data_IF_435047751509
#
_entry.id   IF_435047751509
#
_cell.length_a   1.000
_cell.length_b   1.000
_cell.length_c   1.000
_cell.angle_alpha   90.00
_cell.angle_beta   90.00
_cell.angle_gamma   90.00
#
_symmetry.space_group_name_H-M   'P 1'
#
loop_
_entity.id
_entity.type
_entity.pdbx_description
1 polymer ?
#
# COMPACT_ATOMS: atom_id res chain seq x y z
N UNK A 1 27.35 15.22 5.28
CA UNK A 1 26.46 14.20 5.58
C UNK A 1 26.74 13.06 4.72
N UNK A 2 27.22 11.72 5.01
CA UNK A 2 27.09 10.77 4.16
C UNK A 2 26.02 9.97 4.11
N UNK A 3 25.72 9.32 2.12
CA UNK A 3 24.91 8.68 2.14
C UNK A 3 25.14 6.94 2.53
N UNK A 4 23.96 6.33 2.63
CA UNK A 4 23.66 4.72 2.49
C UNK A 4 24.23 4.37 1.39
N UNK A 5 24.24 5.28 0.25
CA UNK A 5 25.29 4.73 -1.13
C UNK A 5 26.45 4.64 -1.08
N UNK A 6 27.62 5.12 0.20
CA UNK A 6 28.48 5.48 0.34
C UNK A 6 29.32 4.69 0.84
N UNK A 7 28.82 3.32 1.30
CA UNK A 7 29.15 2.10 1.42
C UNK A 7 30.06 2.32 3.56
N UNK A 8 29.04 2.07 4.07
CA UNK A 8 28.97 2.70 5.40
C UNK A 8 28.63 1.40 6.32
N UNK A 9 28.64 0.51 5.71
CA UNK A 9 28.82 -0.97 7.09
C UNK A 9 29.18 -1.86 6.36
N UNK A 10 30.15 -3.22 6.62
CA UNK A 10 30.86 -3.84 6.29
C UNK A 10 30.13 -5.39 5.85
N UNK A 11 30.63 -6.28 4.95
CA UNK A 11 30.08 -7.70 4.79
C UNK A 11 29.83 -8.33 5.91
N UNK A 12 30.91 -8.27 6.76
CA UNK A 12 30.94 -9.20 8.36
C UNK A 12 29.83 -8.86 9.37
N UNK A 13 29.55 -7.44 9.24
CA UNK A 13 28.38 -7.01 9.91
C UNK A 13 27.14 -7.50 9.61
N UNK A 14 26.91 -7.42 8.11
CA UNK A 14 25.64 -7.51 7.39
C UNK A 14 25.37 -9.05 7.22
N UNK A 15 26.24 -10.08 7.34
CA UNK A 15 26.02 -11.34 7.74
C UNK A 15 25.58 -11.75 9.09
N UNK A 16 26.47 -10.78 10.27
CA UNK A 16 25.74 -11.31 11.78
C UNK A 16 24.14 -11.09 11.58
N UNK A 17 24.10 -9.75 10.70
CA UNK A 17 22.44 -9.21 10.85
C UNK A 17 21.67 -10.10 10.83
N UNK A 18 22.03 -10.65 9.51
CA UNK A 18 21.12 -12.01 8.50
C UNK A 18 20.90 -13.39 9.50
N UNK A 19 21.82 -13.49 10.09
CA UNK A 19 21.77 -14.57 11.44
C UNK A 19 20.29 -14.33 11.86
N UNK A 20 20.51 -12.81 13.00
CA UNK A 20 19.65 -12.50 13.80
C UNK A 20 18.45 -12.18 13.28
N UNK A 21 18.29 -11.72 11.67
CA UNK A 21 17.25 -11.55 10.54
C UNK A 21 16.50 -12.72 10.83
N UNK A 22 16.80 -13.76 10.09
CA UNK A 22 16.19 -15.26 10.34
C UNK A 22 16.01 -15.79 11.73
N UNK A 23 16.15 -15.22 12.70
CA UNK A 23 16.07 -15.92 13.62
C UNK A 23 14.64 -15.10 14.52
N UNK A 24 14.76 -13.71 14.39
CA UNK A 24 13.78 -12.85 14.72
C UNK A 24 12.88 -12.02 14.40
N UNK A 25 13.17 -11.65 12.77
CA UNK A 25 12.40 -10.79 12.39
C UNK A 25 11.52 -11.34 10.85
N UNK A 26 12.17 -12.63 10.24
CA UNK A 26 11.62 -13.26 8.82
C UNK A 26 10.34 -13.86 9.12
N UNK A 27 9.70 -14.14 10.10
CA UNK A 27 8.36 -14.58 10.36
C UNK A 27 7.17 -13.08 10.01
N UNK A 28 7.36 -11.99 10.10
CA UNK A 28 7.01 -11.01 10.21
C UNK A 28 7.33 -10.65 8.93
N UNK A 29 8.32 -10.27 8.59
CA UNK A 29 9.02 -9.41 7.18
C UNK A 29 9.48 -10.49 6.65
N UNK A 30 9.28 -11.26 5.91
CA UNK A 30 9.31 -12.00 5.39
C UNK A 30 10.62 -12.75 4.86
N UNK A 31 11.25 -13.54 4.27
CA UNK A 31 12.57 -14.11 4.21
C UNK A 31 13.56 -13.54 3.45
N UNK A 32 12.99 -13.04 2.85
CA UNK A 32 13.65 -11.77 1.71
C UNK A 32 13.28 -10.29 2.49
N UNK A 33 12.69 -10.09 2.99
CA UNK A 33 12.49 -8.20 3.54
C UNK A 33 11.54 -8.11 2.96
N UNK A 34 10.47 -8.63 2.47
CA UNK A 34 9.52 -8.60 1.33
C UNK A 34 8.04 -8.12 2.24
N UNK A 35 8.45 -8.43 3.55
CA UNK A 35 6.91 -7.53 4.27
C UNK A 35 5.79 -9.38 4.24
N UNK A 36 5.44 -8.98 5.20
CA UNK A 36 4.43 -10.37 5.19
C UNK A 36 3.45 -9.19 6.72
N UNK A 37 3.09 -10.15 7.50
CA UNK A 37 2.23 -9.26 8.69
C UNK A 37 3.29 -7.98 9.10
N UNK A 38 4.34 -7.71 8.57
CA UNK A 38 5.07 -6.84 9.07
C UNK A 38 5.28 -6.06 7.99
N UNK A 39 5.65 -4.69 7.53
CA UNK A 39 6.10 -3.97 6.20
C UNK A 39 7.40 -4.29 5.86
N UNK A 40 7.38 -4.47 4.49
CA UNK A 40 8.60 -4.42 3.23
C UNK A 40 9.77 -3.67 3.96
N UNK A 41 11.15 -4.11 4.50
CA UNK A 41 12.43 -3.81 4.98
C UNK A 41 13.22 -3.37 3.53
N UNK A 42 12.81 -3.46 2.42
CA UNK A 42 13.39 -3.32 1.45
C UNK A 42 12.44 -3.13 0.16
N UNK A 43 13.27 -2.33 -1.15
CA UNK A 43 12.30 -1.91 -1.99
C UNK A 43 11.79 0.02 -1.96
N UNK A 44 11.02 0.43 -2.76
CA UNK A 44 10.54 1.65 -2.99
C UNK A 44 10.04 2.48 -2.25
N UNK A 45 9.01 1.33 -1.20
CA UNK A 45 8.03 1.65 -0.33
C UNK A 45 8.71 1.75 1.06
N UNK A 46 10.23 1.09 1.28
CA UNK A 46 10.76 0.98 2.55
C UNK A 46 12.12 2.41 1.92
N UNK A 47 12.68 2.61 0.91
CA UNK A 47 13.23 3.87 0.57
C UNK A 47 12.18 5.14 0.65
N UNK A 48 10.85 4.93 0.80
CA UNK A 48 10.00 6.48 0.59
C UNK A 48 9.97 6.78 2.60
N UNK A 49 9.47 5.58 3.28
CA UNK A 49 9.68 5.56 4.52
C UNK A 49 10.56 6.30 5.21
N UNK A 50 11.70 6.12 4.81
CA UNK A 50 12.97 6.61 5.71
C UNK A 50 13.43 7.65 4.60
N UNK A 51 13.17 8.15 3.73
CA UNK A 51 13.67 9.69 2.72
C UNK A 51 14.28 10.44 3.47
N UNK A 52 15.14 11.02 3.18
CA UNK A 52 16.15 11.84 3.98
C UNK A 52 15.89 11.91 5.22
N UNK A 53 16.11 10.95 6.29
CA UNK A 53 15.58 10.39 7.71
C UNK A 53 17.39 10.13 7.92
N UNK A 54 17.83 10.19 9.19
CA UNK A 54 19.24 9.49 9.40
C UNK A 54 19.50 8.01 9.62
N UNK A 55 20.05 7.20 9.67
CA UNK A 55 20.01 6.06 10.15
C UNK A 55 19.96 5.78 11.45
N UNK A 56 20.24 6.84 12.18
CA UNK A 56 20.23 6.33 13.58
C UNK A 56 18.82 5.92 13.48
N UNK A 57 17.83 6.81 12.92
CA UNK A 57 16.05 7.03 13.48
C UNK A 57 16.08 5.56 12.93
N UNK A 58 16.28 5.18 12.12
CA UNK A 58 16.38 3.12 11.75
C UNK A 58 16.64 2.79 12.87
N UNK A 59 18.47 2.38 13.15
CA UNK A 59 18.61 1.70 14.35
C UNK A 59 17.72 2.36 15.46
N UNK A 60 17.30 3.63 15.39
CA UNK A 60 16.19 3.11 17.07
C UNK A 60 15.02 2.58 17.16
N UNK A 61 14.39 2.57 15.86
CA UNK A 61 13.49 2.01 15.39
C UNK A 61 13.73 0.21 15.89
N UNK A 62 14.63 0.27 15.26
CA UNK A 62 15.11 -1.47 15.23
C UNK A 62 15.18 -1.87 16.64
N UNK A 63 16.06 -0.95 17.50
CA UNK A 63 16.49 -1.41 18.90
C UNK A 63 15.11 -1.28 20.03
N UNK A 64 14.55 0.09 19.74
CA UNK A 64 13.52 0.40 20.76
C UNK A 64 12.01 -0.54 20.70
N UNK A 65 11.71 -0.72 19.01
CA UNK A 65 10.24 -1.10 18.76
C UNK A 65 10.25 -2.59 18.89
N UNK A 66 11.82 -3.16 18.34
CA UNK A 66 11.13 -4.65 18.14
C UNK A 66 12.79 -5.36 18.80
N UNK A 67 12.15 -6.63 18.75
CA UNK A 67 10.94 -7.45 17.75
C UNK A 67 9.51 -6.94 18.16
N UNK A 68 8.37 -7.49 17.73
CA UNK A 68 7.06 -6.06 18.19
C UNK A 68 6.52 -6.95 19.30
N UNK A 69 6.65 -8.70 19.95
CA UNK A 69 6.44 -9.34 20.73
C UNK A 69 7.44 -8.70 21.62
N UNK A 70 8.39 -8.47 21.93
CA UNK A 70 9.77 -8.20 22.95
C UNK A 70 10.27 -7.06 22.44
N UNK A 71 9.91 -5.39 22.54
CA UNK A 71 10.54 -4.47 22.31
C UNK A 71 11.84 -3.84 23.20
N UNK A 72 12.42 -4.13 22.62
CA UNK A 72 13.92 -3.13 23.43
C UNK A 72 14.71 -4.57 23.50
N UNK A 73 14.32 -5.79 23.52
CA UNK A 73 15.54 -6.64 23.63
C UNK A 73 16.93 -6.70 22.85
N UNK A 74 16.87 -6.00 21.72
CA UNK A 74 17.76 -6.14 21.11
C UNK A 74 18.98 -5.04 21.58
N UNK A 75 20.43 -5.75 22.01
CA UNK A 75 21.64 -4.95 21.89
C UNK A 75 21.76 -3.63 21.09
N UNK A 76 22.45 -2.54 21.57
CA UNK A 76 22.88 -1.85 20.11
C UNK A 76 23.50 -2.66 19.29
N UNK A 77 24.68 -3.47 19.74
CA UNK A 77 25.80 -3.98 18.52
C UNK A 77 24.98 -4.93 17.62
N UNK A 78 23.55 -5.48 17.91
CA UNK A 78 22.59 -6.51 17.42
C UNK A 78 21.85 -5.61 16.65
N UNK A 79 21.36 -4.02 16.70
CA UNK A 79 20.81 -3.31 16.23
C UNK A 79 21.24 -2.91 15.12
N UNK A 80 22.56 -2.35 15.13
CA UNK A 80 23.78 -1.97 13.84
C UNK A 80 23.67 -3.17 13.27
N UNK A 81 23.99 -4.29 13.46
CA UNK A 81 24.22 -5.60 12.59
C UNK A 81 22.59 -5.61 11.70
N UNK A 82 22.03 -5.96 12.44
CA UNK A 82 20.69 -6.16 11.78
C UNK A 82 20.28 -4.88 10.77
N UNK A 83 20.74 -3.31 10.99
CA UNK A 83 20.98 -2.14 9.97
C UNK A 83 21.97 -2.54 8.65
N UNK A 84 22.35 -3.06 9.04
CA UNK A 84 23.63 -3.25 7.85
C UNK A 84 23.41 -4.43 7.26
N UNK A 85 22.46 -5.45 7.75
CA UNK A 85 21.76 -6.46 6.57
C UNK A 85 20.59 -5.57 5.97
N UNK A 86 19.72 -5.29 6.59
CA UNK A 86 18.52 -4.61 6.02
C UNK A 86 19.83 -3.50 4.50
N UNK A 87 20.40 -2.52 4.91
CA UNK A 87 20.72 -1.93 3.88
C UNK A 87 21.58 -3.22 2.38
N UNK A 88 21.86 -4.13 2.96
CA UNK A 88 22.98 -5.40 2.24
C UNK A 88 21.68 -5.89 1.38
N UNK A 89 20.67 -6.35 1.96
CA UNK A 89 19.08 -7.03 1.64
C UNK A 89 18.58 -5.99 0.80
N UNK A 90 18.72 -4.56 0.74
CA UNK A 90 18.32 -3.31 -0.13
C UNK A 90 19.68 -2.99 -1.27
N UNK A 91 20.18 -3.53 -1.54
CA UNK A 91 21.52 -3.76 -2.49
C UNK A 91 22.36 -2.25 -2.49
N UNK A 92 22.28 -2.07 -1.49
CA UNK A 92 23.46 -0.54 -0.90
C UNK A 92 25.09 -1.47 -0.87
N UNK A 93 25.89 -0.73 -1.35
CA UNK A 93 27.35 -1.25 -1.47
C UNK A 93 27.61 -1.18 -0.01
N UNK A 94 28.66 -2.78 0.20
CA UNK A 94 28.96 -2.89 1.46
C UNK A 94 30.55 -1.88 1.42
N UNK A 95 30.95 -1.10 2.43
CA UNK A 95 32.26 -0.31 2.66
C UNK A 95 33.43 -1.40 3.39
N UNK A 96 34.73 -0.82 4.04
CA UNK A 96 35.45 -1.55 4.74
C UNK A 96 34.97 -1.49 5.90
N UNK A 97 34.33 -0.50 6.92
CA UNK A 97 34.61 -0.54 8.27
C UNK A 97 32.69 -0.59 8.51
N UNK A 98 32.84 -1.31 9.79
CA UNK A 98 31.17 -1.82 10.59
C UNK A 98 30.81 0.01 10.95
N UNK A 99 29.41 -0.71 10.50
CA UNK A 99 28.42 0.73 10.81
C UNK A 99 28.67 1.05 12.26
N UNK A 100 28.68 2.29 13.12
CA UNK A 100 29.06 2.49 14.72
C UNK A 100 28.30 3.36 14.61
N UNK A 101 27.74 2.99 15.93
CA UNK A 101 27.10 4.38 16.71
C UNK A 101 26.99 5.88 16.19
N UNK A 102 28.54 6.39 16.63
CA UNK A 102 28.88 7.44 16.49
C UNK A 102 28.58 8.22 14.95
N UNK A 103 28.72 7.56 14.17
CA UNK A 103 28.56 7.71 12.62
C UNK A 103 26.69 7.96 12.15
N UNK A 104 25.97 6.98 13.08
CA UNK A 104 24.44 6.92 12.23
C UNK A 104 23.40 8.47 12.41
N UNK A 105 23.89 9.18 12.98
CA UNK A 105 23.24 10.14 12.46
C UNK A 105 23.87 11.36 11.42
N UNK A 106 24.84 11.10 11.37
CA UNK A 106 25.39 11.04 9.61
C UNK A 106 25.45 11.00 8.72
N UNK A 107 24.48 9.20 9.11
CA UNK A 107 24.16 8.83 7.65
C UNK A 107 22.77 9.22 7.19
N UNK A 108 22.22 10.03 5.94
CA UNK A 108 21.44 9.35 6.02
C UNK A 108 20.66 8.70 4.24
N UNK A 109 19.01 8.31 4.73
CA UNK A 109 19.06 7.97 3.94
C UNK A 109 18.72 8.86 2.47
N UNK A 110 18.97 8.29 1.04
CA UNK A 110 18.71 9.52 -0.59
C UNK A 110 17.39 9.91 -0.12
N UNK A 111 17.22 11.42 -0.16
CA UNK A 111 15.75 11.51 -0.43
C UNK A 111 15.00 10.39 -2.11
N UNK A 112 13.96 10.74 -1.44
CA UNK A 112 13.36 9.84 -2.34
C UNK A 112 12.98 10.38 -3.56
N UNK A 113 13.26 9.68 -4.38
CA UNK A 113 13.52 10.30 -6.03
C UNK A 113 12.08 10.98 -6.03
N UNK A 114 12.12 12.12 -6.25
CA UNK A 114 11.04 13.29 -6.76
C UNK A 114 10.47 12.49 -7.57
N UNK A 115 9.29 11.79 -7.82
CA UNK A 115 9.13 10.74 -8.77
C UNK A 115 8.80 11.47 -9.94
N UNK A 116 9.85 11.31 -11.21
CA UNK A 116 9.78 12.15 -12.42
C UNK A 116 8.59 13.12 -12.71
N UNK A 117 8.33 13.96 -13.14
CA UNK A 117 7.03 14.90 -12.70
C UNK A 117 6.08 13.59 -13.92
N UNK A 118 5.31 12.86 -13.55
CA UNK A 118 4.36 12.18 -13.68
C UNK A 118 4.21 10.48 -13.11
N UNK A 119 5.42 10.04 -12.48
CA UNK A 119 5.03 9.02 -11.85
C UNK A 119 4.30 8.97 -10.75
N UNK A 120 3.65 7.69 -10.20
CA UNK A 120 2.68 7.72 -9.48
C UNK A 120 3.33 7.85 -7.87
N UNK A 121 2.56 8.50 -7.23
CA UNK A 121 2.82 8.64 -5.72
C UNK A 121 2.86 7.08 -4.72
N UNK A 122 1.60 7.09 -5.01
CA UNK A 122 1.14 5.56 -4.23
C UNK A 122 1.05 3.88 -5.07
N UNK A 123 1.48 3.18 -4.71
CA UNK A 123 0.93 2.01 -5.30
C UNK A 123 -0.03 1.32 -5.40
N UNK A 124 -0.15 0.99 -6.18
CA UNK A 124 -1.71 -0.15 -6.55
C UNK A 124 -2.72 -0.49 -5.18
N UNK A 125 -2.11 -1.38 -3.99
CA UNK A 125 -2.87 -1.53 -3.08
C UNK A 125 -3.62 -0.26 -2.03
N UNK A 126 -2.46 0.98 -2.06
CA UNK A 126 -2.56 2.00 -1.54
C UNK A 126 -3.59 3.24 -2.23
N UNK A 127 -3.65 3.31 -3.68
CA UNK A 127 -4.44 3.67 -4.27
C UNK A 127 -5.94 2.73 -4.40
N UNK A 128 -6.01 1.95 -4.72
CA UNK A 128 -7.19 0.66 -4.05
C UNK A 128 -7.76 1.05 -2.99
N UNK A 129 -6.98 1.23 -1.38
CA UNK A 129 -7.49 1.42 -0.25
C UNK A 129 -7.60 2.99 -0.35
N UNK A 130 -7.42 4.00 -1.04
CA UNK A 130 -7.44 5.03 -0.67
C UNK A 130 -9.19 5.68 -1.60
N UNK A 131 -9.34 4.98 -2.75
CA UNK A 131 -10.20 5.76 -3.60
C UNK A 131 -11.29 4.36 -3.71
N UNK A 132 -10.80 3.26 -4.30
CA UNK A 132 -12.03 2.68 -5.00
C UNK A 132 -12.64 2.13 -3.80
N UNK A 133 -12.04 1.31 -2.79
CA UNK A 133 -12.76 0.70 -1.65
C UNK A 133 -13.89 1.42 -0.98
N UNK A 134 -13.52 2.46 -0.74
CA UNK A 134 -14.22 3.67 0.60
C UNK A 134 -15.39 3.85 -0.58
N UNK A 135 -15.74 4.25 -2.07
CA UNK A 135 -16.51 4.32 -2.87
C UNK A 135 -17.40 2.94 -3.44
N UNK A 136 -16.84 2.16 -3.58
CA UNK A 136 -17.49 0.69 -3.80
C UNK A 136 -18.56 0.78 -2.90
N UNK A 137 -18.21 1.02 -1.59
CA UNK A 137 -18.52 0.46 -0.38
C UNK A 137 -19.82 1.45 -0.04
N UNK A 138 -19.91 2.73 -0.79
CA UNK A 138 -20.63 3.57 -1.00
C UNK A 138 -21.85 3.15 -1.77
N UNK A 139 -21.46 2.49 -3.21
CA UNK A 139 -22.32 2.28 -4.33
C UNK A 139 -22.88 0.60 -3.48
N UNK A 140 -22.48 -0.43 -2.61
CA UNK A 140 -22.51 -1.36 -2.30
C UNK A 140 -23.84 -1.06 -1.24
N UNK A 141 -23.43 -0.33 -0.53
CA UNK A 141 -24.62 -0.11 0.78
C UNK A 141 -26.23 0.41 0.42
N UNK A 142 -26.23 0.82 -0.87
CA UNK A 142 -27.31 0.78 -1.51
C UNK A 142 -28.31 -0.01 -1.60
N UNK A 143 -27.77 -1.43 -1.27
CA UNK A 143 -28.68 -2.63 -1.21
C UNK A 143 -28.98 -2.92 0.24
N UNK A 144 -28.50 -2.00 1.03
CA UNK A 144 -28.79 -2.25 2.40
C UNK A 144 -29.55 -0.81 2.94
N UNK A 145 -29.90 0.32 2.29
CA UNK A 145 -30.37 1.30 2.39
C UNK A 145 -30.18 2.54 1.33
N UNK A 146 -31.69 2.48 1.57
CA UNK A 146 -32.29 3.74 0.26
C UNK A 146 -31.98 5.06 0.47
N UNK A 147 -31.22 5.63 0.20
CA UNK A 147 -30.27 6.83 -0.60
C UNK A 147 -31.17 7.76 -0.64
N UNK A 148 -32.58 7.78 -0.70
CA UNK A 148 -33.10 8.77 -0.31
C UNK A 148 -33.96 8.81 0.90
N UNK A 149 -33.73 7.87 1.86
CA UNK A 149 -34.01 7.86 3.57
C UNK A 149 -34.03 9.17 3.93
N UNK A 150 -34.14 9.48 4.69
CA UNK A 150 -34.11 10.50 5.77
C UNK A 150 -32.61 10.07 6.71
N UNK A 151 -31.60 10.51 6.77
CA UNK A 151 -30.64 9.79 7.92
C UNK A 151 -30.57 10.61 9.22
N UNK A 152 -30.63 9.89 10.38
CA UNK A 152 -30.67 10.87 11.35
C UNK A 152 -29.50 11.52 12.11
N UNK A 153 -29.70 12.59 12.32
CA UNK A 153 -28.29 13.55 12.48
C UNK A 153 -27.70 13.10 13.78
N UNK A 154 -26.55 12.97 13.85
CA UNK A 154 -25.90 11.87 15.12
C UNK A 154 -26.41 13.32 15.93
N UNK A 155 -26.49 12.64 17.72
CA UNK A 155 -26.76 13.41 18.82
C UNK A 155 -26.00 14.58 18.69
N UNK A 156 -26.10 15.70 19.30
CA UNK A 156 -25.31 17.35 19.35
C UNK A 156 -24.31 16.90 20.49
N UNK A 157 -24.03 15.84 21.42
CA UNK A 157 -23.17 15.54 22.69
C UNK A 157 -22.08 15.17 22.13
N UNK A 158 -22.46 14.37 20.91
CA UNK A 158 -21.15 13.62 19.97
C UNK A 158 -19.34 14.71 19.82
N UNK A 159 -18.64 14.46 20.01
CA UNK A 159 -17.62 15.26 20.20
C UNK A 159 -17.14 15.25 18.45
N UNK A 160 -16.74 16.66 18.19
CA UNK A 160 -17.09 16.84 16.35
C UNK A 160 -16.00 15.77 15.78
N UNK A 161 -16.39 15.44 15.14
CA UNK A 161 -15.51 14.75 13.77
C UNK A 161 -15.66 15.16 12.38
N UNK A 162 -14.57 15.47 11.53
CA UNK A 162 -14.50 15.71 10.53
C UNK A 162 -14.97 15.17 9.09
N UNK A 163 -14.50 13.58 9.38
CA UNK A 163 -14.70 12.64 8.48
C UNK A 163 -16.72 12.65 8.90
N UNK A 164 -17.40 12.55 9.93
CA UNK A 164 -18.94 12.24 10.33
C UNK A 164 -19.32 13.47 9.93
N UNK A 165 -18.87 14.59 9.93
CA UNK A 165 -19.93 15.74 9.54
C UNK A 165 -19.63 15.95 8.09
N UNK A 166 -18.70 15.51 7.52
CA UNK A 166 -18.54 15.08 6.38
C UNK A 166 -19.10 14.28 4.99
N UNK A 167 -19.63 13.39 6.07
CA UNK A 167 -20.60 12.42 5.23
C UNK A 167 -22.24 13.00 5.68
N UNK A 168 -22.32 14.19 6.48
CA UNK A 168 -23.48 14.54 6.82
C UNK A 168 -23.60 15.74 5.08
N UNK A 169 -22.86 16.03 4.71
CA UNK A 169 -22.97 17.44 3.72
C UNK A 169 -23.53 16.99 2.20
N UNK A 170 -22.86 15.93 1.90
CA UNK A 170 -23.31 15.24 0.24
C UNK A 170 -23.98 13.80 0.79
N UNK A 171 -25.06 13.62 1.74
CA UNK A 171 -25.68 12.46 1.93
C UNK A 171 -26.60 11.96 0.70
N UNK A 172 -26.89 10.87 0.81
CA UNK A 172 -27.79 10.15 0.01
C UNK A 172 -27.71 9.77 -1.38
N UNK A 173 -28.32 10.12 -2.01
CA UNK A 173 -27.92 9.86 -3.83
C UNK A 173 -26.61 10.84 -4.26
N UNK A 174 -26.78 11.89 -3.52
CA UNK A 174 -25.20 12.88 -3.41
C UNK A 174 -24.13 12.13 -3.45
N UNK A 175 -23.97 11.44 -2.21
CA UNK A 175 -22.98 10.56 -1.87
C UNK A 175 -22.48 9.40 -2.89
N UNK A 176 -23.61 9.04 -3.42
CA UNK A 176 -23.75 7.81 -4.65
C UNK A 176 -22.84 8.14 -5.90
N UNK A 177 -23.75 9.89 -6.25
CA UNK A 177 -23.02 10.47 -7.77
C UNK A 177 -21.65 10.68 -7.20
N UNK A 178 -20.71 10.94 -6.09
CA UNK A 178 -19.35 11.61 -5.91
C UNK A 178 -18.87 9.57 -6.02
N UNK A 179 -18.82 8.70 -5.38
CA UNK A 179 -18.77 7.21 -5.56
C UNK A 179 -18.65 6.63 -6.85
N UNK A 180 -19.78 7.16 -7.77
CA UNK A 180 -19.32 6.58 -9.04
C UNK A 180 -18.51 7.25 -9.63
N UNK A 181 -18.93 8.57 -9.59
CA UNK A 181 -17.59 9.57 -10.45
C UNK A 181 -16.04 8.92 -10.05
N UNK A 182 -16.22 8.74 -8.44
CA UNK A 182 -14.38 8.81 -8.13
C UNK A 182 -14.12 7.00 -8.69
N UNK A 183 -15.07 6.11 -8.84
CA UNK A 183 -15.05 4.83 -9.10
C UNK A 183 -14.71 4.84 -10.81
N UNK A 184 -15.42 5.99 -11.70
CA UNK A 184 -15.20 6.38 -13.12
C UNK A 184 -13.74 7.08 -13.67
N UNK A 185 -13.76 7.75 -12.97
CA UNK A 185 -12.64 8.83 -13.36
C UNK A 185 -11.21 8.13 -12.48
N UNK A 186 -11.16 7.28 -11.90
CA UNK A 186 -9.87 6.80 -10.97
C UNK A 186 -9.21 5.78 -11.17
N UNK A 187 -10.49 5.04 -12.29
CA UNK A 187 -10.02 3.77 -12.76
C UNK A 187 -8.66 3.48 -14.14
N UNK A 188 -8.83 4.79 -14.90
CA UNK A 188 -7.65 5.16 -15.43
C UNK A 188 -6.57 4.71 -14.85
N UNK A 189 -6.15 5.42 -13.33
CA UNK A 189 -5.01 6.01 -12.65
C UNK A 189 -4.58 4.30 -12.53
N UNK A 190 -5.25 3.13 -12.82
CA UNK A 190 -4.62 1.78 -12.74
C UNK A 190 -3.59 1.40 -14.32
N UNK A 191 -4.15 1.91 -15.40
CA UNK A 191 -2.92 2.42 -16.51
C UNK A 191 -1.78 3.34 -16.16
N UNK A 192 -1.33 4.00 -14.97
CA UNK A 192 -0.49 5.09 -15.18
C UNK A 192 0.77 4.46 -14.89
N UNK A 193 1.48 4.47 -16.14
CA UNK A 193 3.16 4.25 -15.76
C UNK A 193 3.74 4.27 -14.81
N UNK A 194 4.90 3.13 -14.46
CA UNK A 194 5.62 3.50 -13.59
C UNK A 194 5.08 2.96 -12.38
N UNK A 195 3.33 2.81 -11.97
CA UNK A 195 3.03 2.58 -10.98
C UNK A 195 3.45 1.21 -10.78
N UNK A 196 3.42 0.55 -9.48
CA UNK A 196 3.62 -0.32 -8.86
C UNK A 196 3.25 -1.18 -7.96
N UNK A 197 2.76 -2.47 -7.95
CA UNK A 197 2.39 -3.27 -6.80
C UNK A 197 2.56 -3.46 -5.68
N UNK A 198 2.03 -3.68 -4.41
CA UNK A 198 2.26 -3.46 -3.14
C UNK A 198 3.96 -4.54 -2.85
N UNK A 199 4.33 -5.27 -3.23
CA UNK A 199 5.27 -6.35 -4.09
C UNK A 199 5.98 -5.93 -4.42
N UNK A 200 6.19 -4.11 -5.23
CA UNK A 200 7.42 -4.03 -6.10
C UNK A 200 7.31 -4.14 -7.00
N UNK A 201 6.55 -4.97 -7.63
CA UNK A 201 6.16 -5.51 -8.84
C UNK A 201 5.77 -4.33 -10.01
N UNK A 202 6.32 -4.24 -11.25
CA UNK A 202 5.07 -3.22 -11.98
C UNK A 202 4.00 -3.27 -12.18
N UNK A 203 3.06 -2.69 -12.15
CA UNK A 203 1.59 -3.42 -12.42
C UNK A 203 1.50 -3.40 -13.79
N UNK A 204 0.90 -4.36 -14.51
CA UNK A 204 1.31 -4.95 -15.99
C UNK A 204 0.63 -3.63 -16.92
N UNK A 205 0.77 -2.77 -16.82
CA UNK A 205 -0.14 -1.94 -17.87
C UNK A 205 -0.76 -1.74 -18.81
N UNK A 206 0.19 -2.73 -19.41
CA UNK A 206 0.31 -3.08 -21.40
C UNK A 206 -0.68 -4.13 -21.56
N UNK A 207 -0.88 -5.01 -20.59
CA UNK A 207 -2.00 -6.42 -20.91
C UNK A 207 -2.86 -6.19 -21.63
N UNK A 208 -3.30 -6.46 -22.26
CA UNK A 208 -4.65 -6.21 -22.64
C UNK A 208 -6.10 -6.84 -21.68
N UNK A 209 -5.59 -7.77 -21.05
CA UNK A 209 -6.48 -8.16 -19.77
C UNK A 209 -6.62 -6.98 -18.82
N UNK A 210 -5.50 -6.41 -17.99
CA UNK A 210 -5.16 -5.48 -17.55
C UNK A 210 -6.38 -4.07 -17.94
N UNK A 211 -5.84 -3.84 -19.52
CA UNK A 211 -7.01 -3.32 -20.04
C UNK A 211 -7.98 -3.17 -19.69
N UNK A 212 -8.63 -4.13 -19.96
CA UNK A 212 -10.24 -4.84 -20.16
C UNK A 212 -11.20 -4.28 -18.96
N UNK A 213 -10.32 -5.26 -17.79
CA UNK A 213 -10.52 -4.82 -16.21
C UNK A 213 -10.94 -3.93 -15.76
N UNK A 214 -9.74 -2.37 -16.54
CA UNK A 214 -10.11 -1.16 -16.06
C UNK A 214 -11.18 -0.51 -16.84
N UNK A 215 -11.34 -0.79 -17.87
CA UNK A 215 -12.14 -0.70 -19.09
C UNK A 215 -14.12 -0.96 -18.16
N UNK A 216 -14.24 -2.60 -17.85
CA UNK A 216 -15.47 -2.85 -17.33
C UNK A 216 -15.17 -1.76 -15.41
N UNK A 217 -14.40 -1.50 -14.79
CA UNK A 217 -14.57 -0.45 -13.48
C UNK A 217 -15.09 1.07 -14.37
N UNK A 218 -14.58 1.63 -15.71
CA UNK A 218 -15.11 2.32 -15.71
C UNK A 218 -16.85 2.64 -15.83
N UNK A 219 -16.98 1.71 -16.97
CA UNK A 219 -17.84 1.29 -17.25
C UNK A 219 -19.34 1.23 -16.25
N UNK A 220 -18.94 0.51 -15.04
CA UNK A 220 -19.81 0.22 -13.96
C UNK A 220 -19.91 1.65 -13.19
N UNK A 221 -18.98 2.67 -13.59
CA UNK A 221 -19.18 3.62 -12.40
C UNK A 221 -19.91 4.95 -13.79
N UNK A 222 -19.77 4.43 -14.60
CA UNK A 222 -20.60 5.36 -15.21
C UNK A 222 -22.07 4.96 -15.29
N UNK A 223 -22.14 3.56 -15.09
CA UNK A 223 -23.66 3.01 -14.86
C UNK A 223 -24.22 3.87 -13.78
N UNK A 224 -23.60 3.61 -12.62
CA UNK A 224 -23.59 3.31 -11.07
C UNK A 224 -24.27 5.46 -11.02
N UNK A 225 -23.77 6.23 -11.79
CA UNK A 225 -23.94 7.67 -12.19
C UNK A 225 -25.14 7.60 -13.05
N UNK A 226 -25.12 7.57 -13.89
CA UNK A 226 -26.36 7.09 -14.54
C UNK A 226 -27.67 7.04 -13.21
N UNK A 227 -27.54 5.94 -13.18
CA UNK A 227 -28.35 5.42 -12.28
C UNK A 227 -29.20 6.38 -11.19
N UNK A 228 -27.98 6.61 -10.32
CA UNK A 228 -27.84 7.59 -9.13
C UNK A 228 -28.59 8.98 -9.50
N UNK A 229 -28.23 9.66 -10.61
CA UNK A 229 -28.44 10.69 -11.30
C UNK A 229 -30.44 10.54 -11.47
N UNK A 230 -30.58 9.17 -11.95
CA UNK A 230 -32.02 9.10 -12.38
C UNK A 230 -32.69 9.26 -10.93
N UNK A 231 -32.31 8.71 -9.67
CA UNK A 231 -32.84 8.11 -8.22
C UNK A 231 -33.40 6.84 -8.79
N UNK A 232 -32.68 6.09 -9.77
CA UNK A 232 -33.50 4.31 -9.97
C UNK A 232 -32.70 3.92 -9.17
N UNK A 233 -33.50 3.07 -7.85
CA UNK A 233 -33.00 2.56 -7.16
C UNK A 233 -32.90 1.32 -7.40
N UNK A 234 -34.08 0.54 -8.10
CA UNK A 234 -33.78 -0.64 -8.17
C UNK A 234 -32.82 -0.90 -9.41
N UNK A 235 -32.23 -0.12 -10.41
CA UNK A 235 -31.04 -0.69 -10.62
C UNK A 235 -29.65 -1.01 -9.79
N UNK A 236 -29.95 -0.46 -8.91
CA UNK A 236 -29.09 -0.66 -8.32
C UNK A 236 -28.57 -2.55 -7.83
N UNK A 237 -29.25 -3.15 -7.83
CA UNK A 237 -28.62 -4.76 -7.28
C UNK A 237 -28.40 -5.12 -8.72
N UNK A 238 -28.62 -4.84 -9.69
CA UNK A 238 -27.45 -5.17 -11.23
C UNK A 238 -26.47 -4.50 -10.88
N UNK A 239 -26.73 -2.98 -10.89
CA UNK A 239 -25.11 -2.45 -10.61
C UNK A 239 -23.89 -2.92 -9.63
N UNK A 240 -24.55 -2.98 -8.38
CA UNK A 240 -23.86 -3.60 -7.75
C UNK A 240 -23.56 -4.79 -7.88
N UNK A 241 -24.16 -6.18 -8.48
CA UNK A 241 -23.74 -7.33 -9.22
C UNK A 241 -22.42 -7.13 -9.86
N UNK A 242 -22.42 -6.26 -11.53
CA UNK A 242 -21.79 -5.71 -12.10
C UNK A 242 -20.19 -5.10 -11.15
N UNK A 243 -20.19 -4.24 -9.92
CA UNK A 243 -19.60 -4.15 -9.77
C UNK A 243 -18.58 -4.44 -8.98
N UNK A 244 -19.31 -5.34 -8.88
CA UNK A 244 -18.75 -6.85 -7.48
C UNK A 244 -17.78 -7.65 -8.61
N UNK A 245 -18.26 -8.14 -10.24
CA UNK A 245 -17.62 -8.73 -10.82
C UNK A 245 -16.41 -8.10 -11.61
N UNK A 246 -16.74 -6.60 -12.17
CA UNK A 246 -15.33 -5.94 -12.23
C UNK A 246 -14.33 -5.96 -11.06
N UNK A 247 -14.46 -5.65 -9.82
CA UNK A 247 -13.57 -6.03 -9.27
C UNK A 247 -12.98 -7.48 -9.21
N UNK A 248 -13.95 -8.67 -8.89
CA UNK A 248 -13.70 -9.68 -8.38
C UNK A 248 -12.96 -10.39 -9.51
N UNK A 249 -12.95 -9.84 -10.90
CA UNK A 249 -12.26 -10.59 -12.01
C UNK A 249 -11.13 -9.93 -12.11
N UNK A 250 -10.83 -8.70 -11.77
CA UNK A 250 -9.16 -8.40 -11.98
C UNK A 250 -8.57 -8.96 -10.54
N UNK A 251 -9.14 -9.03 -9.56
CA UNK A 251 -8.61 -9.42 -8.27
C UNK A 251 -8.20 -11.33 -7.86
N UNK A 252 -9.34 -12.19 -8.53
CA UNK A 252 -8.85 -13.34 -9.42
C UNK A 252 -7.89 -13.91 -9.95
N UNK A 253 -7.48 -12.90 -11.02
CA UNK A 253 -6.16 -13.32 -11.53
C UNK A 253 -4.92 -12.09 -10.84
N UNK A 254 -5.05 -11.35 -9.80
CA UNK A 254 -3.89 -10.37 -9.75
C UNK A 254 -3.87 -10.52 -8.35
N UNK A 255 -4.33 -10.37 -7.87
CA UNK A 255 -4.48 -10.08 -5.87
C UNK A 255 -4.28 -11.44 -5.17
N UNK A 256 -5.28 -12.49 -5.87
CA UNK A 256 -5.89 -13.34 -4.81
C UNK A 256 -5.81 -14.78 -5.31
N UNK A 257 -4.65 -15.25 -5.81
CA UNK A 257 -4.19 -16.38 -6.53
C UNK A 257 -4.04 -17.57 -4.99
N UNK A 258 -4.77 -18.05 -5.79
CA UNK A 258 -5.18 -19.58 -4.06
C UNK A 258 -4.03 -19.98 -3.62
N UNK A 259 -3.52 -20.27 -1.95
CA UNK A 259 -2.91 -20.62 -1.67
C UNK A 259 -1.36 -19.73 -0.84
N UNK A 260 -1.94 -18.73 -1.20
CA UNK A 260 -1.06 -17.43 -0.86
C UNK A 260 -1.84 -16.08 -0.07
N UNK A 261 -3.39 -16.48 0.15
CA UNK A 261 -3.80 -15.20 0.86
C UNK A 261 -3.18 -14.76 2.47
N UNK A 262 -3.17 -13.42 1.92
CA UNK A 262 -1.43 -12.08 3.01
C UNK A 262 -0.43 -12.14 2.33
N UNK A 263 -0.03 -13.20 1.89
CA UNK A 263 1.50 -12.88 1.34
C UNK A 263 1.93 -11.55 -0.02
N UNK A 264 0.60 -11.56 -0.32
CA UNK A 264 1.21 -10.75 -1.25
C UNK A 264 2.14 -10.79 -2.36
N UNK A 265 3.03 -12.00 -2.08
CA UNK A 265 4.13 -11.96 -2.98
C UNK A 265 3.48 -12.47 -4.64
N UNK A 266 2.28 -13.10 -4.92
CA UNK A 266 2.24 -13.40 -6.05
C UNK A 266 1.27 -12.04 -6.92
N UNK A 267 1.37 -10.82 -5.97
CA UNK A 267 0.56 -9.71 -6.45
C UNK A 267 1.06 -8.98 -7.78
N UNK A 268 0.22 -8.85 -9.21
CA UNK A 268 0.35 -8.01 -9.86
C UNK A 268 1.25 -9.54 -10.48
N UNK A 269 1.38 -10.75 -10.61
CA UNK A 269 1.79 -11.31 -11.31
C UNK A 269 0.73 -12.26 -12.24
N UNK A 270 0.36 -12.14 -13.54
CA UNK A 270 -0.42 -12.99 -13.99
C UNK A 270 -0.39 -14.31 -14.24
N UNK A 271 -1.07 -15.08 -14.25
CA UNK A 271 -1.53 -16.55 -14.42
C UNK A 271 -0.55 -17.17 -15.36
N UNK A 272 0.76 -17.82 -15.69
CA UNK A 272 0.98 -18.02 -16.90
C UNK A 272 0.25 -19.06 -17.56
N UNK A 273 -0.22 -18.85 -18.66
CA UNK A 273 -0.88 -19.49 -19.77
C UNK A 273 -0.11 -20.31 -19.81
N UNK A 274 -0.63 -21.80 -19.27
CA UNK A 274 -0.23 -23.02 -19.90
C UNK A 274 -0.04 -23.37 -21.00
#
# INVERSE_FOLDING_TARGET
MRSITEGVYSVGQAARGQQLYKAQCSACHGNALEGASGPPLVGDSFLSNWSARSLENLNDKIQKTMPFNLPGSLSRSQSLDLAAYVLQAGKFPAGQAELSDAALAQIVFPMARTSAAGAPEGNLAELMRAIAFPNSNIIFNVQLKDPGAQTKKPPASAPFDYVEWGSTIYPGWLAIDQAAVAIAETAPLLLTPGRRCQNGRPVPVDRADWKQYVKELVEVGRLARRASQARNFDAFVDISEKLNDACANCHKIYRDKGGTEGSGATRCQPLEVK
#
